data_IF_969714936939
#
_entry.id   IF_969714936939
#
_cell.length_a   1.000
_cell.length_b   1.000
_cell.length_c   1.000
_cell.angle_alpha   90.00
_cell.angle_beta   90.00
_cell.angle_gamma   90.00
#
_symmetry.space_group_name_H-M   'P 1'
#
loop_
_entity.id
_entity.type
_entity.pdbx_description
1 polymer ?
#
# COMPACT_ATOMS: atom_id res chain seq x y z
N UNK A 1 -13.71 12.19 -16.20
CA UNK A 1 -12.28 11.68 -14.58
C UNK A 1 -12.57 10.25 -14.80
N UNK A 2 -10.81 9.74 -15.59
CA UNK A 2 -10.92 8.38 -15.53
C UNK A 2 -8.97 8.62 -14.96
N UNK A 3 -8.75 7.33 -14.60
CA UNK A 3 -7.50 7.19 -13.58
C UNK A 3 -7.00 6.22 -15.09
N UNK A 4 -5.89 6.83 -14.95
CA UNK A 4 -4.88 6.95 -16.49
C UNK A 4 -3.99 5.90 -16.35
N UNK A 5 -3.44 5.95 -15.48
CA UNK A 5 -2.17 4.99 -15.00
C UNK A 5 -1.87 4.78 -13.50
N UNK A 6 -1.53 3.88 -12.85
CA UNK A 6 -1.23 3.49 -11.59
C UNK A 6 0.40 2.97 -11.59
N UNK A 7 1.34 3.82 -10.67
CA UNK A 7 2.54 3.77 -10.60
C UNK A 7 3.10 3.10 -9.29
N UNK A 8 4.30 2.44 -9.40
CA UNK A 8 4.18 1.66 -7.67
C UNK A 8 5.57 1.53 -7.58
N UNK A 9 6.08 2.10 -6.43
CA UNK A 9 7.43 2.15 -6.46
C UNK A 9 8.45 1.66 -5.37
N UNK A 10 9.14 1.05 -5.20
CA UNK A 10 9.57 0.73 -3.54
C UNK A 10 10.86 1.58 -3.11
N UNK A 11 11.47 1.99 -2.14
CA UNK A 11 11.90 2.42 -1.50
C UNK A 11 12.64 1.89 -0.53
N UNK A 12 14.31 1.46 -0.68
CA UNK A 12 14.94 0.83 0.33
C UNK A 12 15.60 1.58 0.82
N UNK A 13 15.86 1.69 2.30
CA UNK A 13 16.77 2.11 3.08
C UNK A 13 17.95 1.55 3.23
N UNK A 14 19.19 2.21 2.19
CA UNK A 14 20.53 1.53 2.29
C UNK A 14 21.63 2.17 3.35
N UNK A 15 21.14 2.78 4.38
CA UNK A 15 21.80 3.72 5.04
C UNK A 15 22.40 3.28 6.56
N UNK A 16 22.70 3.80 7.26
CA UNK A 16 23.21 3.07 8.70
C UNK A 16 21.96 2.95 9.26
N UNK A 17 21.53 1.69 10.25
CA UNK A 17 20.56 1.21 10.98
C UNK A 17 21.09 1.00 12.04
N UNK A 18 20.08 1.52 13.23
CA UNK A 18 20.55 1.29 14.67
C UNK A 18 19.92 -0.88 15.33
N UNK A 19 20.40 -1.27 15.12
CA UNK A 19 20.22 -2.62 15.40
C UNK A 19 18.94 -2.58 16.68
N UNK A 20 17.90 -2.92 16.26
CA UNK A 20 16.93 -3.42 17.81
C UNK A 20 17.54 -3.75 18.71
N UNK A 21 17.47 -2.94 20.28
CA UNK A 21 18.17 -3.42 21.45
C UNK A 21 17.39 -4.98 21.88
N UNK A 22 18.37 -5.80 22.30
CA UNK A 22 17.49 -7.26 22.80
C UNK A 22 16.30 -7.04 23.72
N UNK A 23 15.48 -8.16 23.75
CA UNK A 23 14.35 -6.98 24.50
C UNK A 23 13.51 -6.20 24.20
N UNK A 24 13.60 -5.38 23.43
CA UNK A 24 12.97 -3.97 23.26
C UNK A 24 11.47 -4.53 23.34
N UNK A 25 10.93 -5.71 22.64
CA UNK A 25 9.49 -5.91 23.38
C UNK A 25 9.31 -7.49 22.88
N UNK A 26 8.29 -7.63 23.77
CA UNK A 26 7.96 -9.19 24.09
C UNK A 26 6.99 -9.13 22.91
N UNK A 27 7.50 -10.26 22.19
CA UNK A 27 6.87 -10.38 20.70
C UNK A 27 6.44 -12.54 20.55
N UNK A 28 5.45 -12.27 19.60
CA UNK A 28 5.48 -14.10 19.18
C UNK A 28 6.67 -14.82 19.04
N UNK A 29 7.58 -14.36 18.54
CA UNK A 29 9.11 -15.20 18.21
C UNK A 29 9.88 -15.32 19.65
N UNK A 30 9.59 -15.02 20.33
CA UNK A 30 9.81 -15.48 21.67
C UNK A 30 10.09 -16.27 22.47
N UNK A 31 8.46 -17.34 22.16
CA UNK A 31 8.33 -18.67 22.50
C UNK A 31 9.53 -19.80 21.90
N UNK A 32 9.95 -19.24 20.47
CA UNK A 32 11.02 -20.26 19.89
C UNK A 32 12.31 -20.45 19.89
N UNK A 33 12.60 -19.57 21.16
CA UNK A 33 14.11 -19.39 21.46
C UNK A 33 15.05 -19.43 20.31
N UNK A 34 14.78 -18.59 19.10
CA UNK A 34 15.44 -18.02 18.01
C UNK A 34 16.08 -17.13 17.99
N UNK A 35 16.95 -16.70 18.56
CA UNK A 35 17.65 -15.22 19.21
C UNK A 35 17.39 -14.70 17.43
N UNK A 36 17.71 -15.03 16.29
CA UNK A 36 18.57 -14.03 14.93
C UNK A 36 16.77 -13.84 14.08
N UNK A 37 15.88 -14.48 14.49
CA UNK A 37 14.44 -14.06 14.56
C UNK A 37 13.70 -13.29 15.19
N UNK A 38 13.95 -13.24 16.51
CA UNK A 38 13.24 -11.81 17.42
C UNK A 38 13.45 -10.69 16.44
N UNK A 39 12.57 -9.88 16.18
CA UNK A 39 11.78 -8.94 15.13
C UNK A 39 12.58 -8.89 13.93
N UNK A 40 12.95 -9.78 13.06
CA UNK A 40 13.60 -9.47 12.02
C UNK A 40 12.90 -9.32 11.07
N UNK A 41 11.25 -9.54 10.90
CA UNK A 41 10.58 -9.40 10.08
C UNK A 41 10.05 -8.05 10.27
N UNK A 42 9.88 -7.53 11.80
CA UNK A 42 9.66 -6.08 11.97
C UNK A 42 10.63 -4.69 11.25
N UNK A 43 11.61 -5.31 10.55
CA UNK A 43 12.21 -4.52 10.13
C UNK A 43 11.38 -3.48 8.49
N UNK A 44 11.46 -2.09 8.77
CA UNK A 44 10.59 -1.74 8.11
C UNK A 44 11.46 -0.64 7.20
N UNK A 45 12.79 -1.39 6.83
CA UNK A 45 13.61 -0.61 5.82
C UNK A 45 13.05 -0.46 4.10
N UNK A 46 12.25 -1.03 3.64
CA UNK A 46 11.40 -0.95 2.55
C UNK A 46 10.07 0.13 2.85
N UNK A 47 9.68 1.29 2.03
CA UNK A 47 8.60 1.34 1.90
C UNK A 47 8.15 1.69 0.32
N UNK A 48 6.72 1.44 0.24
CA UNK A 48 6.05 1.31 -1.36
C UNK A 48 5.46 2.61 -1.15
N UNK A 49 5.59 3.05 -2.56
CA UNK A 49 4.89 4.32 -2.71
C UNK A 49 4.31 3.86 -4.39
N UNK A 50 3.06 4.29 -4.15
CA UNK A 50 1.58 4.44 -5.04
C UNK A 50 1.38 5.75 -5.28
N UNK A 51 1.37 5.74 -6.83
CA UNK A 51 0.97 7.28 -7.62
C UNK A 51 -0.18 6.89 -8.03
N UNK A 52 -1.61 7.53 -8.14
CA UNK A 52 -2.64 7.05 -9.25
C UNK A 52 -2.93 8.55 -9.84
N UNK A 53 -2.89 8.39 -11.31
CA UNK A 53 -2.58 9.32 -12.41
C UNK A 53 -3.89 9.51 -12.83
N UNK A 54 -4.69 10.66 -13.25
CA UNK A 54 -6.11 10.78 -13.66
C UNK A 54 -5.76 11.56 -15.15
N UNK A 55 -7.06 11.84 -15.79
CA UNK A 55 -7.24 12.17 -16.81
C UNK A 55 -7.13 13.44 -17.18
N UNK A 56 -7.24 14.40 -15.66
CA UNK A 56 -7.21 15.75 -15.54
C UNK A 56 -5.54 16.60 -14.88
N UNK A 57 -4.73 15.62 -15.08
CA UNK A 57 -3.31 15.95 -14.84
C UNK A 57 -3.04 15.94 -13.06
N UNK A 58 -4.06 15.56 -12.50
CA UNK A 58 -3.80 15.61 -11.01
C UNK A 58 -3.17 14.19 -10.81
N UNK A 59 -2.40 14.09 -9.53
CA UNK A 59 -2.00 12.72 -9.16
C UNK A 59 -2.10 12.46 -7.70
N UNK A 60 -2.76 11.46 -7.31
CA UNK A 60 -2.83 11.63 -5.86
C UNK A 60 -1.78 10.03 -5.83
N UNK A 61 -1.71 9.71 -4.17
CA UNK A 61 -0.31 9.56 -3.20
C UNK A 61 -0.62 8.79 -2.15
N UNK A 62 -0.19 7.52 -2.38
CA UNK A 62 -0.60 6.55 -1.30
C UNK A 62 0.96 5.75 -0.76
N UNK A 63 0.58 4.91 0.62
CA UNK A 63 1.78 4.41 0.63
C UNK A 63 1.66 3.14 1.63
N UNK A 64 2.10 2.31 1.29
CA UNK A 64 2.14 0.85 2.21
C UNK A 64 3.97 0.67 2.91
N UNK A 65 4.01 -0.04 4.23
CA UNK A 65 4.94 -0.30 4.55
C UNK A 65 5.17 -2.07 4.75
N UNK A 66 3.97 -3.05 4.91
CA UNK A 66 4.32 -4.22 5.12
C UNK A 66 4.78 -4.88 3.94
N UNK A 67 5.93 -5.56 3.92
CA UNK A 67 5.79 -5.98 3.07
C UNK A 67 5.93 -6.07 1.32
N UNK A 68 6.96 -4.59 1.37
CA UNK A 68 6.29 -3.36 0.06
C UNK A 68 6.38 -4.13 -1.32
N UNK A 69 7.34 -5.14 -1.48
CA UNK A 69 7.69 -5.62 -2.61
C UNK A 69 6.52 -6.95 -3.20
N UNK A 70 6.02 -7.11 -2.35
CA UNK A 70 4.50 -8.01 -2.72
C UNK A 70 3.64 -7.14 -2.85
N UNK A 71 3.67 -6.29 -2.22
CA UNK A 71 2.40 -5.52 -2.10
C UNK A 71 2.26 -4.43 -2.95
N UNK A 72 3.59 -4.39 -3.56
CA UNK A 72 3.77 -3.62 -5.62
C UNK A 72 3.48 -5.07 -6.26
N UNK A 73 3.95 -6.39 -6.16
CA UNK A 73 2.90 -7.45 -6.95
C UNK A 73 2.21 -7.30 -7.25
N UNK A 74 1.11 -7.33 -5.73
CA UNK A 74 -0.12 -7.28 -5.89
C UNK A 74 -1.07 -6.59 -6.85
N UNK A 75 -0.24 -4.72 -6.81
CA UNK A 75 -0.80 -4.02 -6.79
C UNK A 75 -0.76 -3.46 -8.65
N UNK A 76 0.44 -4.26 -9.10
CA UNK A 76 0.33 -4.02 -10.33
C UNK A 76 -0.09 -4.99 -11.18
N UNK A 77 -0.12 -6.04 -10.74
CA UNK A 77 -0.66 -7.95 -11.30
C UNK A 77 -2.50 -8.13 -11.76
N UNK A 78 -2.93 -7.36 -10.07
CA UNK A 78 -4.39 -7.66 -9.56
C UNK A 78 -5.01 -6.41 -9.56
N UNK A 79 -4.28 -5.09 -9.08
CA UNK A 79 -5.76 -4.24 -8.74
C UNK A 79 -5.09 -3.16 -9.90
N UNK A 80 -3.75 -3.01 -10.25
CA UNK A 80 -4.23 -1.44 -11.51
C UNK A 80 -5.19 -2.32 -12.88
N UNK A 81 -4.97 -3.04 -13.42
CA UNK A 81 -5.54 -3.62 -14.16
C UNK A 81 -6.94 -3.12 -14.61
N UNK A 82 -7.92 -3.38 -13.10
CA UNK A 82 -9.46 -3.62 -13.08
C UNK A 82 -9.52 -1.92 -12.88
N UNK A 83 -8.41 -1.24 -12.56
CA UNK A 83 -8.64 0.42 -11.90
C UNK A 83 -8.75 1.43 -12.72
N UNK A 84 -7.45 0.98 -14.00
CA UNK A 84 -7.52 2.02 -15.72
C UNK A 84 -8.75 1.77 -16.13
N UNK A 85 -8.58 3.59 -16.40
CA UNK A 85 -10.14 3.73 -17.31
C UNK A 85 -11.60 3.86 -16.10
N UNK A 86 -11.72 3.62 -14.94
CA UNK A 86 -12.33 3.76 -13.80
C UNK A 86 -11.89 5.47 -13.52
N UNK A 87 -13.67 6.08 -12.87
CA UNK A 87 -13.79 6.71 -12.05
C UNK A 87 -13.09 7.02 -10.90
N UNK A 88 -12.19 7.81 -10.11
CA UNK A 88 -11.78 8.16 -9.07
C UNK A 88 -13.07 7.99 -7.53
N UNK A 89 -14.07 8.57 -8.32
CA UNK A 89 -14.98 8.99 -7.40
C UNK A 89 -16.39 8.09 -7.24
N UNK A 90 -15.70 6.89 -7.95
CA UNK A 90 -17.08 5.86 -7.56
C UNK A 90 -16.13 5.17 -6.59
N UNK A 91 -15.86 5.34 -5.54
CA UNK A 91 -15.20 4.89 -4.77
C UNK A 91 -15.21 3.85 -3.86
N UNK A 92 -16.76 3.85 -3.37
CA UNK A 92 -16.88 2.46 -2.92
C UNK A 92 -16.88 1.14 -3.97
N UNK A 93 -17.37 1.58 -5.28
CA UNK A 93 -17.48 0.45 -6.35
C UNK A 93 -16.05 -0.29 -5.90
N UNK A 94 -15.00 1.50 -5.86
CA UNK A 94 -13.52 0.85 -6.26
C UNK A 94 -12.92 -0.40 -5.36
N UNK A 95 -13.07 0.37 -4.05
CA UNK A 95 -12.92 -0.87 -2.70
C UNK A 95 -13.87 -2.43 -2.78
N UNK A 96 -15.38 -2.33 -3.12
CA UNK A 96 -15.65 -3.57 -2.94
C UNK A 96 -14.80 -4.41 -4.33
N UNK A 97 -14.67 -4.16 -5.86
CA UNK A 97 -14.47 -4.61 -6.61
C UNK A 97 -12.83 -4.82 -6.39
N UNK A 98 -11.99 -4.16 -5.93
CA UNK A 98 -10.80 -4.77 -5.56
C UNK A 98 -10.11 -6.10 -4.28
N UNK A 99 -11.37 -5.47 -3.49
CA UNK A 99 -11.76 -6.67 -2.29
C UNK A 99 -12.13 -8.21 -3.17
N UNK A 100 -13.30 -7.97 -3.83
CA UNK A 100 -14.02 -9.30 -4.26
C UNK A 100 -12.51 -9.56 -5.63
N UNK A 101 -12.38 -9.08 -6.10
CA UNK A 101 -11.18 -9.54 -7.17
C UNK A 101 -9.71 -10.31 -6.51
N UNK A 102 -9.67 -10.15 -5.39
CA UNK A 102 -8.75 -10.48 -4.15
C UNK A 102 -9.16 -11.59 -3.54
N UNK A 103 -10.26 -11.26 -3.20
CA UNK A 103 -11.07 -11.96 -2.01
C UNK A 103 -10.47 -13.60 -1.66
N UNK A 104 -10.00 -14.54 -2.72
CA UNK A 104 -9.54 -15.75 -2.51
C UNK A 104 -7.70 -15.53 -1.69
N UNK A 105 -7.34 -14.73 -1.82
CA UNK A 105 -6.10 -14.67 -0.93
C UNK A 105 -5.32 -13.33 -0.64
N UNK A 106 -6.08 -12.45 -0.35
CA UNK A 106 -6.21 -10.72 0.07
C UNK A 106 -7.07 -10.30 1.14
N UNK A 107 -7.88 -11.69 1.98
CA UNK A 107 -8.84 -10.79 2.62
C UNK A 107 -8.12 -10.36 3.77
N UNK A 108 -7.14 -10.58 4.65
CA UNK A 108 -6.31 -9.95 5.72
C UNK A 108 -4.77 -9.92 4.81
N UNK A 109 -4.11 -9.08 5.62
CA UNK A 109 -2.43 -9.16 5.56
C UNK A 109 -2.17 -8.50 4.40
N UNK A 110 -1.43 -9.18 3.12
CA UNK A 110 -0.83 -7.87 2.37
C UNK A 110 -1.85 -8.03 0.90
N UNK A 111 -3.25 -8.34 1.26
CA UNK A 111 -4.10 -7.81 0.28
C UNK A 111 -4.19 -6.51 0.59
N UNK A 112 -4.98 -6.72 1.99
CA UNK A 112 -5.79 -5.50 2.51
C UNK A 112 -5.02 -4.20 2.60
N UNK A 113 -3.84 -4.58 2.87
CA UNK A 113 -2.54 -3.29 2.56
C UNK A 113 -2.22 -2.72 1.30
N UNK A 114 -2.46 -3.41 0.30
CA UNK A 114 -1.96 -3.01 -1.31
C UNK A 114 -3.73 -2.63 -1.85
N UNK A 115 -4.75 -3.20 -1.19
CA UNK A 115 -6.32 -2.16 -1.23
C UNK A 115 -5.96 -0.71 -0.71
N UNK A 116 -5.35 -0.74 0.81
CA UNK A 116 -5.30 0.19 1.56
C UNK A 116 -4.70 1.56 0.87
N UNK A 117 -2.87 1.40 0.36
CA UNK A 117 -2.19 1.97 -0.32
C UNK A 117 -2.81 2.71 -1.63
N UNK A 118 -3.71 1.72 -2.55
CA UNK A 118 -3.91 2.48 -3.59
C UNK A 118 -5.62 3.54 -3.08
N UNK A 119 -6.53 2.88 -1.91
CA UNK A 119 -7.62 3.57 -1.47
C UNK A 119 -6.71 5.18 -1.02
N UNK A 120 -6.39 5.03 -0.35
CA UNK A 120 -5.36 6.52 -0.07
C UNK A 120 -4.81 7.22 -0.78
N UNK A 121 -4.61 6.64 -2.01
CA UNK A 121 -3.79 7.60 -3.71
C UNK A 121 -5.24 8.43 -3.67
N UNK A 122 -6.44 7.15 -4.00
CA UNK A 122 -7.26 7.65 -4.77
C UNK A 122 -8.06 8.80 -3.64
N UNK A 123 -8.25 8.49 -2.45
CA UNK A 123 -8.98 9.59 -1.51
C UNK A 123 -7.65 11.16 -2.03
N UNK A 124 -6.00 10.76 -1.69
CA UNK A 124 -5.72 12.40 -2.20
C UNK A 124 -5.87 12.70 -3.73
N UNK A 125 -5.87 11.61 -4.70
CA UNK A 125 -6.34 12.12 -5.71
C UNK A 125 -7.91 13.40 -5.93
N UNK A 126 -8.92 12.82 -5.42
CA UNK A 126 -9.77 13.39 -5.49
C UNK A 126 -9.83 14.54 -4.49
N UNK A 127 -9.38 14.78 -3.22
CA UNK A 127 -8.97 16.00 -2.33
C UNK A 127 -8.27 16.79 -3.50
N UNK A 128 -6.94 16.78 -4.38
CA UNK A 128 -6.24 17.02 -4.99
C UNK A 128 -7.81 18.09 -6.34
N UNK A 129 -8.18 16.80 -6.68
CA UNK A 129 -9.23 17.43 -7.98
C UNK A 129 -10.38 18.44 -7.90
N UNK A 130 -10.85 18.02 -6.33
CA UNK A 130 -11.40 19.28 -5.91
C UNK A 130 -11.08 20.00 -4.91
N UNK A 131 -9.89 20.34 -5.08
CA UNK A 131 -9.16 21.43 -4.38
C UNK A 131 -9.84 21.72 -2.61
N UNK A 132 -9.54 20.64 -2.10
CA UNK A 132 -10.07 20.30 -0.72
C UNK A 132 -9.46 19.39 -0.03
N UNK A 133 -9.49 19.76 1.72
CA UNK A 133 -8.16 18.20 2.04
C UNK A 133 -9.88 17.25 2.44
N UNK A 134 -8.61 16.16 2.52
CA UNK A 134 -9.67 14.84 2.57
C UNK A 134 -11.01 14.64 4.05
N UNK A 135 -10.50 15.22 4.46
CA UNK A 135 -11.67 15.62 5.47
C UNK A 135 -13.02 16.45 5.37
N UNK A 136 -12.67 17.07 4.40
CA UNK A 136 -13.97 18.04 3.82
C UNK A 136 -14.99 17.60 3.26
#
# INVERSE_FOLDING_TARGET
>A
MKITDIRTRVVEWRGQTVPPQPHFCTNPMDLLELPIDTMGSFRFHGWLIVEVFSDSGHVGIGNAALSPRVTKSLIDLYLKPILIGQNPFDCEFLWQHMYRRTMAFGRKGVGMVAISAVDIALWDLMGQILKQPVFR
#
